data_IF_553241712117
#
_entry.id   IF_553241712117
#
_cell.length_a   1.000
_cell.length_b   1.000
_cell.length_c   1.000
_cell.angle_alpha   90.00
_cell.angle_beta   90.00
_cell.angle_gamma   90.00
#
_symmetry.space_group_name_H-M   'P 1'
#
loop_
_entity.id
_entity.type
_entity.pdbx_description
1 polymer ?
#
# COMPACT_ATOMS: atom_id res chain seq x y z
N UNK A 1 6.03 4.53 6.82
CA UNK A 1 5.00 4.30 5.62
C UNK A 1 4.77 3.21 5.05
N UNK A 2 5.91 2.20 5.04
CA UNK A 2 5.97 0.46 4.69
C UNK A 2 5.38 0.07 5.64
N UNK A 3 5.28 -0.03 6.96
CA UNK A 3 5.15 -0.51 8.28
C UNK A 3 3.48 -0.09 8.23
N UNK A 4 2.90 0.89 8.24
CA UNK A 4 1.58 1.48 8.32
C UNK A 4 0.93 0.47 7.11
N UNK A 5 1.16 1.17 5.63
CA UNK A 5 0.47 -0.06 4.38
C UNK A 5 0.85 -1.24 4.88
N UNK A 6 1.14 -2.16 5.69
CA UNK A 6 1.47 -3.51 5.90
C UNK A 6 0.27 -3.56 6.44
N UNK A 7 0.42 -3.13 7.82
CA UNK A 7 -0.40 -3.15 9.20
C UNK A 7 -1.78 -3.31 8.26
N UNK A 8 -2.09 -1.95 7.58
CA UNK A 8 -3.41 -1.56 7.24
C UNK A 8 -3.62 -3.10 6.02
N UNK A 9 -3.02 -3.38 5.29
CA UNK A 9 -3.78 -4.37 4.95
C UNK A 9 -3.76 -5.98 5.52
N UNK A 10 -2.98 -5.87 6.37
CA UNK A 10 -3.17 -7.23 7.29
C UNK A 10 -4.27 -7.36 7.68
N UNK A 11 -5.00 -5.98 7.75
CA UNK A 11 -6.24 -6.37 8.70
C UNK A 11 -7.49 -6.10 7.70
N UNK A 12 -7.33 -6.01 6.14
CA UNK A 12 -8.49 -6.14 5.41
C UNK A 12 -8.46 -7.32 4.57
N UNK A 13 -7.37 -8.37 4.72
CA UNK A 13 -7.21 -9.18 3.92
C UNK A 13 -7.69 -10.48 4.82
N UNK A 14 -8.18 -12.02 4.16
CA UNK A 14 -8.11 -12.90 4.90
C UNK A 14 -6.74 -14.07 5.35
N UNK A 15 -5.98 -13.50 3.82
CA UNK A 15 -4.72 -14.34 4.36
C UNK A 15 -3.70 -13.24 4.58
N UNK A 16 -3.41 -12.58 6.21
CA UNK A 16 -2.43 -11.45 6.38
C UNK A 16 -0.90 -12.18 6.25
N UNK A 17 -0.74 -13.57 6.62
CA UNK A 17 0.62 -13.82 6.05
C UNK A 17 1.40 -13.84 4.53
N UNK A 18 -0.06 -13.94 3.88
CA UNK A 18 0.76 -13.40 2.48
C UNK A 18 1.23 -11.92 2.03
N UNK A 19 0.53 -11.03 2.63
CA UNK A 19 0.78 -9.95 2.71
C UNK A 19 2.51 -8.96 2.85
N UNK A 20 3.03 -8.60 1.60
CA UNK A 20 4.14 -7.98 1.83
C UNK A 20 4.15 -6.96 1.23
N UNK A 21 5.26 -5.85 1.31
CA UNK A 21 5.38 -4.45 0.89
C UNK A 21 7.19 -4.22 0.68
N UNK A 22 7.17 -4.04 -0.53
CA UNK A 22 8.77 -3.83 -0.82
C UNK A 22 8.60 -2.55 -1.12
N UNK A 23 10.00 -2.02 -0.29
CA UNK A 23 9.65 -0.58 -0.79
C UNK A 23 10.99 0.02 -1.62
N UNK A 24 11.17 0.84 -2.61
CA UNK A 24 12.22 1.06 -3.33
C UNK A 24 12.06 2.68 -3.16
N UNK A 25 13.09 3.31 -3.53
CA UNK A 25 13.76 4.68 -3.90
C UNK A 25 14.02 5.45 -5.51
N UNK A 26 12.93 6.02 -5.93
CA UNK A 26 13.47 6.72 -7.46
C UNK A 26 14.32 7.63 -7.29
N UNK A 27 15.24 8.29 -8.40
CA UNK A 27 16.33 8.66 -8.86
C UNK A 27 15.88 10.17 -8.25
N UNK A 28 14.75 10.50 -8.21
CA UNK A 28 14.08 12.02 -7.94
C UNK A 28 13.68 12.03 -6.11
N UNK A 29 13.97 10.58 -5.61
CA UNK A 29 13.78 10.61 -4.07
C UNK A 29 12.52 10.27 -3.42
N UNK A 30 11.12 9.71 -4.90
CA UNK A 30 10.45 9.61 -4.46
C UNK A 30 10.01 8.00 -4.18
N UNK A 31 9.60 7.78 -2.82
CA UNK A 31 9.63 6.56 -2.31
C UNK A 31 8.37 5.72 -3.17
N UNK A 32 8.60 4.02 -3.33
CA UNK A 32 7.35 3.74 -4.21
C UNK A 32 7.44 2.46 -3.28
N UNK A 33 6.40 2.28 -3.00
CA UNK A 33 5.86 0.67 -2.08
C UNK A 33 4.78 0.12 -3.10
N UNK A 34 5.37 -1.35 -3.08
CA UNK A 34 4.64 -2.07 -3.92
C UNK A 34 4.30 -3.16 -2.91
N UNK A 35 2.55 -3.21 -2.89
CA UNK A 35 1.68 -3.90 -1.90
C UNK A 35 1.52 -4.99 -3.02
N UNK A 36 1.47 -6.25 -2.32
CA UNK A 36 1.29 -7.58 -2.47
C UNK A 36 0.58 -8.35 -1.98
N UNK A 37 -0.68 -8.97 -2.08
CA UNK A 37 -1.44 -9.73 -1.33
C UNK A 37 -1.66 -11.29 -1.94
N UNK A 38 -1.97 -12.30 -1.77
CA UNK A 38 -3.17 -13.50 -1.96
C UNK A 38 -4.02 -13.21 -2.84
N UNK A 39 -3.77 -13.69 -4.20
CA UNK A 39 -4.59 -13.42 -5.24
C UNK A 39 -5.92 -13.27 -5.10
N UNK A 40 -6.88 -14.04 -3.90
CA UNK A 40 -8.11 -13.54 -4.06
C UNK A 40 -8.37 -12.84 -2.40
N UNK A 41 -7.52 -12.11 -2.42
CA UNK A 41 -7.95 -10.72 -1.20
C UNK A 41 -7.43 -9.38 -2.44
N UNK A 42 -6.85 -9.78 -3.93
CA UNK A 42 -6.60 -8.71 -4.41
C UNK A 42 -7.54 -7.46 -4.46
N UNK A 43 -9.22 -8.37 -5.05
CA UNK A 43 -9.95 -7.68 -4.84
C UNK A 43 -10.39 -6.80 -3.79
N UNK A 44 -10.30 -7.25 -2.33
CA UNK A 44 -10.42 -6.75 -0.93
C UNK A 44 -10.34 -5.51 -0.80
N UNK A 45 -8.61 -5.41 -1.47
CA UNK A 45 -7.85 -4.52 -1.01
C UNK A 45 -8.11 -3.36 -2.33
N UNK A 46 -8.50 -3.67 -3.48
CA UNK A 46 -8.78 -2.76 -5.08
C UNK A 46 -9.68 -2.47 -3.94
N UNK A 47 -11.20 -2.78 -3.42
CA UNK A 47 -12.20 -2.14 -3.23
C UNK A 47 -13.18 -2.37 -4.81
N UNK A 48 -14.37 -1.99 -4.32
CA UNK A 48 -15.67 -1.59 -5.37
C UNK A 48 -15.33 0.08 -5.81
N UNK A 49 -15.00 -0.08 -7.34
CA UNK A 49 -14.45 1.18 -8.04
C UNK A 49 -13.27 2.12 -7.44
N UNK A 50 -12.83 1.26 -6.89
CA UNK A 50 -10.92 1.19 -6.54
C UNK A 50 -10.96 1.75 -4.98
N UNK A 51 -12.14 2.10 -4.23
CA UNK A 51 -12.11 2.68 -3.45
C UNK A 51 -10.99 2.56 -1.86
N UNK A 52 -11.04 1.20 -1.57
CA UNK A 52 -10.31 0.78 -0.55
C UNK A 52 -8.50 1.16 -1.08
N UNK A 53 -8.11 1.10 -2.28
CA UNK A 53 -7.18 1.41 -2.59
C UNK A 53 -6.93 2.58 -2.69
N UNK A 54 -7.80 3.46 -2.82
CA UNK A 54 -7.47 5.22 -2.82
C UNK A 54 -7.77 5.27 -1.44
N UNK A 55 -8.08 4.73 -0.26
CA UNK A 55 -8.27 5.25 0.98
C UNK A 55 -6.53 4.28 1.78
N UNK A 56 -6.07 3.66 1.00
CA UNK A 56 -5.04 3.23 1.43
C UNK A 56 -4.13 4.44 0.91
N UNK A 57 -3.72 4.36 -0.40
CA UNK A 57 -3.11 5.69 -0.42
C UNK A 57 -3.05 6.88 0.13
N UNK A 58 -3.94 7.22 0.65
CA UNK A 58 -4.59 8.80 1.36
C UNK A 58 -4.04 8.46 2.05
N UNK A 59 -4.08 7.72 3.04
CA UNK A 59 -3.27 7.50 4.19
C UNK A 59 -2.21 7.48 4.29
N UNK A 60 -1.77 6.66 3.59
CA UNK A 60 -0.55 6.70 3.09
C UNK A 60 0.65 7.69 2.57
N UNK A 61 0.03 8.71 1.70
CA UNK A 61 0.69 9.94 1.33
C UNK A 61 0.48 10.71 2.43
N UNK A 62 -0.73 10.96 3.50
CA UNK A 62 -0.68 11.64 4.70
C UNK A 62 0.60 11.18 5.66
N UNK A 63 1.08 10.24 5.73
CA UNK A 63 2.21 10.05 6.37
C UNK A 63 3.44 11.08 5.65
N UNK A 64 3.29 10.76 4.38
CA UNK A 64 4.40 11.11 3.38
C UNK A 64 4.59 12.08 3.93
N UNK A 65 3.47 13.34 3.66
CA UNK A 65 3.34 14.54 3.67
C UNK A 65 4.35 15.00 4.98
N UNK A 66 4.14 13.99 6.50
CA UNK A 66 4.80 14.28 7.59
C UNK A 66 6.12 14.47 7.68
N UNK A 67 6.92 13.23 6.51
CA UNK A 67 8.11 13.00 6.68
C UNK A 67 8.45 14.09 5.65
N UNK A 68 8.14 14.95 4.60
CA UNK A 68 8.72 15.63 3.97
C UNK A 68 9.15 14.72 2.44
N UNK A 69 8.11 13.69 2.00
CA UNK A 69 8.61 12.69 1.47
C UNK A 69 7.30 12.41 0.38
N UNK A 70 7.70 12.05 -1.01
CA UNK A 70 7.00 11.92 -2.02
C UNK A 70 6.73 9.80 -2.03
N UNK A 71 5.40 9.68 -2.28
CA UNK A 71 5.30 7.88 -2.22
C UNK A 71 4.24 8.05 -3.31
N UNK A 72 4.33 6.85 -3.83
CA UNK A 72 3.20 5.66 -4.65
C UNK A 72 3.55 4.73 -4.17
N UNK A 73 2.11 4.14 -4.14
CA UNK A 73 1.52 2.86 -3.79
C UNK A 73 1.54 2.04 -5.15
N UNK A 74 1.61 1.08 -4.90
CA UNK A 74 1.54 0.49 -6.15
C UNK A 74 0.99 -1.17 -5.94
N UNK A 75 0.19 -1.63 -5.99
CA UNK A 75 -0.73 -3.01 -5.89
C UNK A 75 -0.96 -3.94 -7.01
N UNK A 76 0.26 -5.05 -6.74
CA UNK A 76 1.08 -5.75 -8.01
C UNK A 76 -0.39 -7.06 -7.56
N UNK A 77 -0.56 -7.61 -8.54
CA UNK A 77 -1.05 -8.84 -8.56
C UNK A 77 -0.30 -10.30 -9.00
#
# INVERSE_FOLDING_TARGET
MRDLLESLARKLVDEPDRVSVDQFEEDDGTIVLELAVAEDDYGKIIGRGGRTANALRTVVKAAAVREERRVLVDIVD
#
